data_IF_718923008970
#
_entry.id   IF_718923008970
#
_cell.length_a   1.000
_cell.length_b   1.000
_cell.length_c   1.000
_cell.angle_alpha   90.00
_cell.angle_beta   90.00
_cell.angle_gamma   90.00
#
_symmetry.space_group_name_H-M   'P 1'
#
loop_
_entity.id
_entity.type
_entity.pdbx_description
1 polymer ?
#
# COMPACT_ATOMS: atom_id res chain seq x y z
N UNK A 1 38.11 16.46 -31.19
CA UNK A 1 36.87 17.45 -31.29
C UNK A 1 37.11 19.27 -32.06
N UNK A 2 37.64 18.73 -33.29
CA UNK A 2 37.61 19.72 -34.53
C UNK A 2 38.15 18.67 -35.77
N UNK A 3 36.79 18.09 -36.28
CA UNK A 3 37.08 17.04 -37.35
C UNK A 3 38.43 16.41 -36.88
N UNK A 4 38.92 16.02 -36.38
CA UNK A 4 39.92 15.29 -35.25
C UNK A 4 39.80 14.03 -35.28
N UNK A 5 40.02 12.59 -36.49
CA UNK A 5 39.74 11.61 -36.35
C UNK A 5 40.36 11.04 -34.85
N UNK A 6 41.44 11.39 -34.53
CA UNK A 6 42.04 10.92 -32.96
C UNK A 6 40.60 11.08 -31.77
N UNK A 7 40.18 11.64 -32.16
CA UNK A 7 39.04 12.28 -30.71
C UNK A 7 37.48 12.08 -31.01
N UNK A 8 37.48 10.53 -31.15
CA UNK A 8 35.87 10.29 -31.66
C UNK A 8 34.89 10.49 -30.53
N UNK A 9 33.47 10.94 -30.67
CA UNK A 9 32.78 10.91 -29.96
C UNK A 9 31.09 10.64 -30.35
N UNK A 10 30.63 9.70 -28.92
CA UNK A 10 29.73 8.54 -29.28
C UNK A 10 28.44 10.07 -29.59
N UNK A 11 27.56 10.26 -30.09
CA UNK A 11 26.04 10.76 -30.06
C UNK A 11 24.94 10.21 -29.38
N UNK A 12 25.07 8.69 -29.44
CA UNK A 12 23.93 7.66 -29.07
C UNK A 12 24.09 6.41 -29.52
N UNK A 13 23.03 5.82 -29.42
CA UNK A 13 22.89 4.46 -30.00
C UNK A 13 21.34 4.60 -30.90
N UNK A 14 21.34 3.46 -31.79
CA UNK A 14 20.19 2.95 -32.71
C UNK A 14 20.00 1.81 -32.72
N UNK A 15 18.95 1.64 -32.75
CA UNK A 15 17.83 0.14 -32.73
C UNK A 15 18.78 -0.39 -33.84
N UNK A 16 18.28 -1.76 -34.07
CA UNK A 16 18.65 -2.59 -35.00
C UNK A 16 18.13 -4.10 -35.04
N UNK A 17 18.51 -5.03 -36.30
CA UNK A 17 17.59 -6.12 -36.49
C UNK A 17 18.21 -7.17 -35.41
N UNK A 18 19.38 -6.87 -34.53
CA UNK A 18 20.07 -7.50 -33.35
C UNK A 18 19.15 -7.16 -32.05
N UNK A 19 19.15 -5.72 -32.06
CA UNK A 19 18.40 -5.00 -30.87
C UNK A 19 17.31 -4.15 -31.10
N UNK A 20 15.83 -4.80 -31.38
CA UNK A 20 14.92 -4.21 -31.23
C UNK A 20 14.60 -3.47 -30.76
N UNK A 21 13.88 -2.26 -30.69
CA UNK A 21 13.00 -1.36 -30.00
C UNK A 21 11.96 -2.02 -28.84
N UNK A 22 11.86 -1.73 -27.69
CA UNK A 22 10.92 -2.45 -26.75
C UNK A 22 9.56 -1.99 -26.99
N UNK A 23 9.21 -1.46 -28.17
CA UNK A 23 7.71 -0.98 -28.33
C UNK A 23 7.83 -0.88 -29.66
N UNK A 24 6.86 -1.08 -30.58
CA UNK A 24 6.47 -0.82 -32.43
C UNK A 24 6.54 -0.06 -32.41
N UNK A 25 6.11 1.22 -33.81
CA UNK A 25 6.21 1.76 -33.96
C UNK A 25 4.86 2.40 -34.61
N UNK A 26 4.21 3.32 -33.79
CA UNK A 26 3.08 3.12 -33.94
C UNK A 26 2.60 5.09 -34.55
N UNK A 27 1.58 4.98 -35.39
CA UNK A 27 1.31 6.69 -36.06
C UNK A 27 0.93 7.35 -34.94
N UNK A 28 0.41 6.75 -33.60
CA UNK A 28 -0.33 7.80 -33.02
C UNK A 28 0.62 7.63 -31.94
N UNK A 29 1.96 6.64 -31.40
CA UNK A 29 2.91 7.30 -30.66
C UNK A 29 2.21 7.57 -29.38
N UNK A 30 1.60 6.71 -28.75
CA UNK A 30 0.64 6.77 -27.48
C UNK A 30 1.73 6.49 -25.75
N UNK A 31 2.77 5.51 -26.62
CA UNK A 31 3.39 4.49 -25.65
C UNK A 31 4.61 5.41 -25.88
N UNK A 32 5.07 6.30 -24.59
CA UNK A 32 6.60 6.35 -24.50
C UNK A 32 7.44 5.70 -23.12
N UNK A 33 8.71 5.34 -23.16
CA UNK A 33 9.04 4.54 -22.41
C UNK A 33 10.99 4.90 -22.03
N UNK A 34 11.26 4.53 -21.40
CA UNK A 34 12.80 4.12 -20.56
C UNK A 34 13.03 2.84 -20.29
N UNK A 35 13.21 2.35 -21.33
CA UNK A 35 13.13 0.69 -20.80
C UNK A 35 15.04 0.28 -21.19
N UNK A 36 15.81 -0.29 -19.55
CA UNK A 36 16.89 -0.61 -19.09
C UNK A 36 17.08 -2.04 -20.23
N UNK A 37 18.50 -2.41 -20.34
CA UNK A 37 18.74 -3.95 -20.52
C UNK A 37 18.59 -4.96 -19.70
N UNK A 38 17.95 -4.66 -18.56
CA UNK A 38 17.40 -5.59 -17.89
C UNK A 38 15.94 -5.52 -17.40
N UNK A 39 15.31 -4.93 -18.85
CA UNK A 39 13.76 -4.55 -18.80
C UNK A 39 13.34 -3.65 -17.51
N UNK A 40 13.63 -2.77 -16.57
CA UNK A 40 13.27 -1.88 -15.80
C UNK A 40 12.48 -0.64 -17.30
N UNK A 41 11.37 -0.55 -16.18
CA UNK A 41 10.55 0.44 -17.38
C UNK A 41 10.01 1.70 -16.50
N UNK A 42 10.21 3.09 -17.00
CA UNK A 42 9.76 4.38 -16.89
C UNK A 42 8.61 4.04 -18.65
N UNK A 43 7.12 4.06 -17.99
CA UNK A 43 6.26 4.06 -19.36
C UNK A 43 5.12 4.89 -18.89
N UNK A 44 5.04 5.90 -20.11
CA UNK A 44 4.02 6.71 -20.54
C UNK A 44 3.01 6.34 -20.89
N UNK A 45 1.50 6.41 -21.04
CA UNK A 45 0.46 6.35 -22.02
C UNK A 45 -0.35 7.55 -21.68
N UNK A 46 0.06 7.97 -22.97
CA UNK A 46 -0.65 9.44 -23.45
C UNK A 46 -2.31 9.15 -23.79
N UNK A 47 -2.66 7.97 -24.18
CA UNK A 47 -4.43 8.03 -24.09
C UNK A 47 -5.10 7.56 -23.21
N UNK A 48 -4.12 7.16 -22.24
CA UNK A 48 -4.64 6.63 -20.65
C UNK A 48 -4.91 7.84 -19.51
N UNK A 49 -3.27 8.75 -20.39
CA UNK A 49 -2.93 9.93 -19.19
C UNK A 49 -2.30 8.97 -17.88
N UNK A 50 -1.24 7.87 -18.29
CA UNK A 50 -1.07 7.09 -17.02
C UNK A 50 1.22 7.20 -17.15
N UNK A 51 1.56 7.16 -16.05
CA UNK A 51 2.90 6.86 -15.64
C UNK A 51 2.90 5.52 -15.09
N UNK A 52 3.79 4.97 -15.51
CA UNK A 52 3.92 3.48 -14.60
C UNK A 52 5.19 2.82 -14.89
N UNK A 53 6.15 2.46 -13.53
CA UNK A 53 7.64 2.20 -13.37
C UNK A 53 6.94 0.84 -12.90
N UNK A 54 8.06 -0.12 -13.35
CA UNK A 54 8.03 -1.62 -13.33
C UNK A 54 9.29 -2.25 -13.49
N UNK A 55 9.47 -3.42 -12.50
CA UNK A 55 10.70 -3.85 -12.58
C UNK A 55 10.26 -5.56 -13.44
N UNK A 56 11.37 -6.27 -13.41
CA UNK A 56 10.78 -7.85 -14.17
C UNK A 56 10.16 -8.88 -13.57
N UNK A 57 10.36 -8.71 -12.11
CA UNK A 57 10.10 -9.18 -10.47
C UNK A 57 8.58 -8.41 -10.98
N UNK A 58 7.67 -8.03 -11.16
CA UNK A 58 6.66 -7.23 -11.46
C UNK A 58 6.08 -6.26 -9.86
N UNK A 59 6.84 -5.93 -9.48
CA UNK A 59 6.88 -4.15 -8.32
C UNK A 59 6.74 -3.42 -9.73
N UNK A 60 5.48 -2.85 -8.98
CA UNK A 60 4.90 -1.17 -10.30
C UNK A 60 4.15 -0.49 -8.98
N UNK A 61 4.95 0.69 -9.80
CA UNK A 61 4.10 2.23 -9.12
C UNK A 61 3.47 2.83 -10.17
N UNK A 62 2.16 2.71 -10.71
CA UNK A 62 1.19 3.27 -11.46
C UNK A 62 0.63 4.45 -10.89
N UNK A 63 -0.10 5.80 -11.64
CA UNK A 63 -0.60 6.99 -11.13
C UNK A 63 -1.08 7.33 -12.82
N UNK A 64 -2.97 7.14 -12.78
CA UNK A 64 -4.02 7.25 -13.84
C UNK A 64 -5.20 7.92 -13.74
N UNK A 65 -5.40 8.87 -14.58
CA UNK A 65 -6.15 9.57 -14.70
C UNK A 65 -7.19 9.34 -14.93
N UNK A 66 -7.05 8.07 -16.30
CA UNK A 66 -7.92 7.19 -16.36
C UNK A 66 -8.85 6.27 -15.31
N UNK A 67 -7.94 5.90 -14.62
CA UNK A 67 -8.95 4.61 -13.73
C UNK A 67 -8.63 5.26 -12.78
N UNK A 68 -8.22 6.82 -12.19
CA UNK A 68 -7.98 8.04 -10.84
C UNK A 68 -7.45 7.39 -10.12
N UNK A 69 -6.69 6.60 -9.81
CA UNK A 69 -5.82 6.36 -8.71
C UNK A 69 -4.17 6.17 -8.82
N UNK A 70 -3.47 6.11 -7.86
CA UNK A 70 -2.26 5.57 -7.57
C UNK A 70 -2.10 4.63 -6.85
N UNK A 71 -1.55 3.45 -7.43
CA UNK A 71 -1.48 1.63 -7.14
C UNK A 71 0.25 1.95 -6.92
N UNK A 72 0.56 0.88 -6.00
CA UNK A 72 2.00 0.57 -5.98
C UNK A 72 1.45 -1.13 -5.96
N UNK A 73 2.45 -2.12 -6.05
CA UNK A 73 2.30 -3.01 -6.29
C UNK A 73 3.37 -4.15 -5.98
N UNK A 74 3.74 -4.88 -5.43
CA UNK A 74 4.99 -6.16 -4.57
C UNK A 74 4.64 -7.00 -5.76
N UNK A 75 5.66 -7.73 -6.14
CA UNK A 75 6.10 -9.37 -6.67
C UNK A 75 4.96 -10.03 -5.83
N UNK A 76 4.94 -10.15 -4.59
CA UNK A 76 4.18 -10.83 -3.35
C UNK A 76 2.62 -10.37 -3.44
N UNK A 77 1.92 -9.78 -4.17
CA UNK A 77 0.36 -9.40 -3.82
C UNK A 77 0.16 -8.77 -2.67
N UNK A 78 1.42 -7.81 -2.33
CA UNK A 78 1.10 -6.39 -1.83
C UNK A 78 0.47 -5.53 -2.49
N UNK A 79 -0.65 -4.31 -1.62
CA UNK A 79 -0.77 -3.60 -2.59
C UNK A 79 -1.50 -2.21 -2.03
N UNK A 80 -1.30 -1.16 -2.04
CA UNK A 80 -1.59 0.14 -1.81
C UNK A 80 -2.02 1.02 -2.57
N UNK A 81 -3.50 1.18 -2.53
CA UNK A 81 -3.91 2.07 -4.04
C UNK A 81 -4.47 3.59 -3.08
N UNK A 82 -4.60 4.34 -3.86
CA UNK A 82 -5.04 5.42 -3.28
C UNK A 82 -6.25 5.82 -4.63
N UNK A 83 -7.52 6.14 -3.99
CA UNK A 83 -8.31 6.85 -5.38
C UNK A 83 -9.51 8.00 -4.33
N UNK A 84 -11.11 7.71 -5.38
CA UNK A 84 -11.76 8.25 -5.52
C UNK A 84 -12.28 7.61 -3.74
N UNK A 85 -12.59 6.42 -3.72
CA UNK A 85 -13.19 5.82 -2.33
C UNK A 85 -12.18 6.17 -1.25
N UNK A 86 -11.05 6.61 -1.49
CA UNK A 86 -9.86 6.61 -0.13
C UNK A 86 -8.94 5.75 -0.24
N UNK A 87 -8.40 5.25 0.96
CA UNK A 87 -6.86 4.70 0.91
C UNK A 87 -7.23 3.00 1.12
N UNK A 88 -6.16 2.49 0.29
CA UNK A 88 -6.65 0.56 1.42
C UNK A 88 -4.84 0.35 1.00
N UNK A 89 -4.94 -0.71 1.85
CA UNK A 89 -3.46 -1.66 2.47
C UNK A 89 -4.23 -2.98 2.11
N UNK A 90 -3.28 -3.80 1.13
CA UNK A 90 -3.94 -4.87 1.51
C UNK A 90 -2.22 -5.63 1.35
N UNK A 91 -2.56 -6.82 1.66
CA UNK A 91 -1.37 -8.05 1.91
C UNK A 91 -1.52 -9.32 1.64
N UNK A 92 -1.03 -10.21 0.70
CA UNK A 92 -1.51 -11.38 1.15
C UNK A 92 -0.78 -12.32 2.23
N UNK A 93 0.06 -11.24 3.02
CA UNK A 93 0.30 -12.26 4.39
C UNK A 93 -0.09 -11.18 4.88
N UNK A 94 1.13 -10.82 6.46
CA UNK A 94 1.11 -10.21 7.39
C UNK A 94 1.32 -8.97 7.11
N UNK A 95 0.49 -7.34 8.06
CA UNK A 95 1.07 -6.34 8.06
C UNK A 95 1.37 -5.66 9.20
N UNK A 96 2.44 -5.51 9.38
CA UNK A 96 3.25 -5.08 10.89
C UNK A 96 3.25 -3.89 10.37
N UNK A 97 2.55 -2.95 12.08
CA UNK A 97 3.13 -1.83 12.00
C UNK A 97 3.72 -1.35 13.36
N UNK A 98 5.12 -1.04 13.58
CA UNK A 98 6.13 -1.05 14.74
C UNK A 98 6.25 0.82 14.34
N UNK A 99 6.54 1.95 15.71
CA UNK A 99 6.77 2.70 15.70
C UNK A 99 7.56 2.79 17.49
N UNK A 100 8.54 3.61 17.33
CA UNK A 100 9.87 3.57 18.47
C UNK A 100 8.70 5.02 19.43
N UNK A 101 8.41 5.54 18.68
CA UNK A 101 7.42 6.55 19.16
C UNK A 101 5.77 6.14 19.26
N UNK A 102 5.21 6.61 19.13
CA UNK A 102 3.76 6.86 18.86
C UNK A 102 2.64 5.72 17.72
N UNK A 103 2.01 5.59 17.75
CA UNK A 103 0.69 5.14 16.51
C UNK A 103 -0.46 6.07 17.24
N UNK A 104 -1.29 6.76 16.31
CA UNK A 104 -2.29 7.29 16.70
C UNK A 104 -3.32 6.86 15.74
N UNK A 105 -4.20 6.43 15.52
CA UNK A 105 -5.78 6.53 14.92
C UNK A 105 -6.62 6.94 15.36
N UNK A 106 -7.04 7.94 14.11
CA UNK A 106 -8.15 9.31 14.96
C UNK A 106 -9.35 9.23 13.67
N UNK A 107 -10.81 8.61 13.70
CA UNK A 107 -11.61 8.43 13.54
C UNK A 107 -12.94 9.67 13.45
N UNK A 108 -13.44 10.16 12.81
CA UNK A 108 -14.39 11.23 13.01
C UNK A 108 -15.95 10.43 13.10
N UNK A 109 -16.22 9.22 11.94
CA UNK A 109 -17.40 8.61 11.90
C UNK A 109 -17.01 7.31 12.77
N UNK A 110 -16.23 6.63 12.44
CA UNK A 110 -16.22 5.11 12.75
C UNK A 110 -15.22 4.72 12.14
N UNK A 111 -14.50 3.53 13.94
CA UNK A 111 -13.36 2.81 13.76
C UNK A 111 -13.81 1.15 13.74
N UNK A 112 -13.56 0.65 13.14
CA UNK A 112 -14.07 -0.83 13.22
C UNK A 112 -12.20 -1.85 13.44
N UNK A 113 -12.80 -2.58 14.04
CA UNK A 113 -11.35 -3.73 13.73
C UNK A 113 -11.90 -5.09 14.31
N UNK A 114 -11.70 -6.06 12.68
CA UNK A 114 -12.48 -7.47 13.04
C UNK A 114 -11.58 -8.19 12.62
N UNK A 115 -11.41 -9.14 13.56
CA UNK A 115 -10.69 -10.85 13.38
C UNK A 115 -11.52 -12.34 13.41
N UNK A 116 -11.23 -12.91 12.21
CA UNK A 116 -11.84 -14.16 12.20
C UNK A 116 -11.55 -15.28 13.34
N UNK A 117 -10.41 -15.02 14.04
CA UNK A 117 -9.56 -15.77 15.29
C UNK A 117 -9.42 -14.75 16.43
N UNK A 118 -8.50 -14.07 16.72
CA UNK A 118 -8.27 -13.45 18.23
C UNK A 118 -7.92 -12.00 17.69
N UNK A 119 -8.37 -11.24 18.60
CA UNK A 119 -7.98 -9.77 18.64
C UNK A 119 -7.25 -9.71 19.97
N UNK A 120 -5.73 -9.58 20.33
CA UNK A 120 -5.33 -9.23 21.37
C UNK A 120 -4.84 -7.88 21.39
N UNK A 121 -5.54 -7.47 22.84
CA UNK A 121 -4.62 -5.89 23.32
C UNK A 121 -4.19 -6.14 24.48
N UNK A 122 -2.45 -5.89 24.67
CA UNK A 122 -1.80 -5.53 25.40
C UNK A 122 -1.05 -4.27 25.82
N UNK A 123 -0.94 -3.71 27.21
CA UNK A 123 -0.03 -2.71 27.15
C UNK A 123 -0.01 -2.84 28.71
N UNK A 124 0.82 -1.83 29.22
CA UNK A 124 1.15 -1.65 30.92
C UNK A 124 -0.20 -0.94 31.25
N UNK A 125 -0.67 -0.15 30.74
CA UNK A 125 -2.21 0.71 30.52
C UNK A 125 -2.90 0.28 29.64
N UNK A 126 -4.15 0.02 29.61
CA UNK A 126 -5.24 -0.07 28.70
C UNK A 126 -6.51 0.77 28.98
N UNK A 127 -6.93 1.95 28.49
CA UNK A 127 -7.68 2.55 28.79
C UNK A 127 -8.83 3.05 27.74
N UNK A 128 -9.82 2.14 27.87
CA UNK A 128 -11.13 2.17 26.99
C UNK A 128 -12.31 2.82 27.62
N UNK A 129 -12.77 3.69 26.90
CA UNK A 129 -14.01 4.77 27.49
C UNK A 129 -14.76 5.03 26.07
N UNK A 130 -15.76 5.18 26.59
CA UNK A 130 -16.96 5.07 25.66
C UNK A 130 -18.14 6.15 26.14
N UNK A 131 -18.42 7.30 25.45
CA UNK A 131 -19.06 8.49 26.26
C UNK A 131 -20.48 8.34 26.39
N UNK A 132 -21.34 7.45 25.33
CA UNK A 132 -22.72 7.05 25.75
C UNK A 132 -22.56 5.68 26.10
N UNK A 133 -22.20 4.48 25.23
CA UNK A 133 -22.19 3.17 25.73
C UNK A 133 -21.06 2.54 25.56
N UNK A 134 -21.07 1.27 26.15
CA UNK A 134 -19.57 0.09 25.78
C UNK A 134 -20.56 -1.07 26.18
N UNK A 135 -20.30 -1.73 24.87
CA UNK A 135 -20.80 -3.15 25.08
C UNK A 135 -19.43 -3.92 24.62
N UNK A 136 -19.66 -5.04 25.87
CA UNK A 136 -18.51 -6.54 25.45
C UNK A 136 -19.62 -7.51 25.40
N UNK A 137 -19.72 -8.20 24.31
CA UNK A 137 -20.05 -9.94 24.50
C UNK A 137 -19.61 -10.67 24.18
N UNK A 138 -19.53 -11.52 24.80
CA UNK A 138 -18.43 -13.05 24.82
C UNK A 138 -20.16 -13.89 24.23
N UNK A 139 -19.93 -14.71 23.34
CA UNK A 139 -21.05 -15.63 22.84
C UNK A 139 -20.95 -16.97 23.85
N UNK A 140 -19.91 -17.09 23.65
CA UNK A 140 -19.58 -18.40 24.62
C UNK A 140 -18.89 -18.32 25.83
N UNK A 141 -17.94 -17.37 25.89
CA UNK A 141 -17.69 -16.78 27.30
C UNK A 141 -16.96 -15.69 26.85
N UNK A 142 -17.19 -15.07 28.46
CA UNK A 142 -16.97 -13.76 28.61
C UNK A 142 -16.19 -14.15 29.90
N UNK A 143 -15.14 -13.28 30.32
CA UNK A 143 -13.98 -13.22 31.82
C UNK A 143 -13.73 -11.73 32.15
N UNK A 144 -13.59 -11.45 32.98
CA UNK A 144 -12.78 -10.27 33.57
C UNK A 144 -12.07 -11.22 34.90
N UNK A 145 -11.18 -11.22 34.45
CA UNK A 145 -10.02 -11.17 35.89
C UNK A 145 -9.03 -9.82 36.35
N UNK A 146 -8.63 -10.10 36.85
CA UNK A 146 -7.53 -9.23 37.73
C UNK A 146 -6.45 -9.89 38.74
N UNK A 147 -5.34 -9.96 39.32
CA UNK A 147 -4.49 -10.65 40.58
C UNK A 147 -4.44 -10.25 41.49
N UNK A 148 -4.88 -8.82 41.52
CA UNK A 148 -5.09 -7.82 42.13
C UNK A 148 -6.65 -7.70 42.21
N UNK A 149 -6.80 -6.21 42.59
CA UNK A 149 -8.63 -5.99 42.73
C UNK A 149 -9.62 -6.13 41.33
N UNK A 150 -10.38 -6.63 41.49
CA UNK A 150 -11.54 -6.43 40.71
C UNK A 150 -12.07 -5.16 40.70
N UNK A 151 -12.73 -4.35 40.17
CA UNK A 151 -13.84 -3.22 40.49
C UNK A 151 -14.53 -3.11 39.02
N UNK A 152 -15.98 -2.99 39.78
CA UNK A 152 -17.29 -3.27 38.83
C UNK A 152 -17.91 -2.13 39.69
N UNK A 153 -17.81 -0.95 38.76
CA UNK A 153 -19.05 0.01 39.45
C UNK A 153 -20.45 0.33 38.98
N UNK A 154 -21.23 0.35 39.24
CA UNK A 154 -23.06 0.70 38.12
C UNK A 154 -24.05 1.06 39.38
N UNK A 155 -24.89 1.70 38.68
CA UNK A 155 -26.13 1.62 39.34
C UNK A 155 -26.94 0.40 40.13
N UNK A 156 -26.93 -0.36 39.02
CA UNK A 156 -27.32 -2.10 39.21
C UNK A 156 -26.43 -2.75 38.38
N UNK A 157 -25.43 -3.96 39.06
CA UNK A 157 -24.77 -5.17 38.46
C UNK A 157 -25.09 -6.54 39.19
N UNK A 158 -26.14 -6.82 37.42
CA UNK A 158 -26.62 -8.20 37.87
C UNK A 158 -25.62 -9.00 37.43
N UNK A 159 -25.97 -10.18 37.97
CA UNK A 159 -24.96 -11.51 38.24
C UNK A 159 -25.60 -12.70 38.15
N UNK A 160 -25.76 -13.52 37.22
CA UNK A 160 -26.37 -14.72 37.14
C UNK A 160 -25.69 -15.86 36.48
#
# INVERSE_FOLDING_TARGET
MNEDPGHPIILGGVYGERHKPPYEYEAKNNTKAIVTREKMRIEFNEEKKMVKISTPGKNTVEISDDDKHIKLTDQNKNEIVMNSSGISFSSAKDITLKAKGAITMDATSKFSATAKQDVSLEGLNVNMQAKVSAAVKGNAKAELSASGQTTVKGGMVMIN
#
